data_IF_851231096954
#
_entry.id   IF_851231096954
#
_cell.length_a   1.000
_cell.length_b   1.000
_cell.length_c   1.000
_cell.angle_alpha   90.00
_cell.angle_beta   90.00
_cell.angle_gamma   90.00
#
_symmetry.space_group_name_H-M   'P 1'
#
loop_
_entity.id
_entity.type
_entity.pdbx_description
1 polymer ?
#
# COMPACT_ATOMS: atom_id res chain seq x y z
N UNK A 1 25.74 9.84 20.28
CA UNK A 1 24.60 8.88 20.94
C UNK A 1 23.27 9.24 20.59
N UNK A 2 23.09 10.45 20.29
CA UNK A 2 21.89 11.00 19.61
C UNK A 2 21.57 10.57 18.52
N UNK A 3 22.20 10.64 17.41
CA UNK A 3 22.55 10.04 16.26
C UNK A 3 21.92 8.46 15.91
N UNK A 4 22.08 7.81 16.60
CA UNK A 4 22.26 5.89 16.64
C UNK A 4 20.91 5.92 17.16
N UNK A 5 20.12 6.47 17.87
CA UNK A 5 19.14 6.72 18.43
C UNK A 5 17.89 7.26 17.27
N UNK A 6 17.64 8.34 16.63
CA UNK A 6 17.58 8.90 15.30
C UNK A 6 17.34 7.46 14.26
N UNK A 7 18.61 7.23 13.49
CA UNK A 7 19.03 6.00 12.44
C UNK A 7 17.95 4.92 12.94
N UNK A 8 17.49 4.45 14.63
CA UNK A 8 16.71 3.08 14.50
C UNK A 8 15.22 3.58 14.56
N UNK A 9 15.17 4.58 15.24
CA UNK A 9 13.78 5.26 14.85
C UNK A 9 13.33 5.47 13.12
N UNK A 10 14.43 5.82 12.48
CA UNK A 10 13.66 6.23 11.27
C UNK A 10 13.60 4.41 10.78
N UNK A 11 14.50 3.86 10.72
CA UNK A 11 14.47 2.37 10.01
C UNK A 11 12.74 1.93 10.81
N UNK A 12 13.06 2.09 11.92
CA UNK A 12 11.13 1.69 12.28
C UNK A 12 10.35 1.82 11.77
N UNK A 13 10.10 3.24 11.52
CA UNK A 13 9.30 3.81 10.79
C UNK A 13 9.15 3.80 9.39
N UNK A 14 10.37 3.78 8.61
CA UNK A 14 10.40 3.25 7.12
C UNK A 14 10.30 1.59 7.32
N UNK A 15 9.83 1.07 7.95
CA UNK A 15 9.83 -0.63 8.43
C UNK A 15 8.46 -0.64 8.61
N UNK A 16 7.53 0.45 9.30
CA UNK A 16 6.22 0.39 9.81
C UNK A 16 5.16 0.78 7.96
N UNK A 17 5.57 1.74 7.60
CA UNK A 17 5.31 2.10 7.03
C UNK A 17 5.40 1.43 5.46
N UNK A 18 6.49 0.47 5.18
CA UNK A 18 6.61 -0.02 3.61
C UNK A 18 5.67 -1.40 4.53
N UNK A 19 5.66 -1.96 5.28
CA UNK A 19 4.57 -2.91 5.85
C UNK A 19 3.04 -2.18 5.78
N UNK A 20 2.54 -1.28 6.14
CA UNK A 20 1.37 -0.47 5.79
C UNK A 20 0.77 -0.89 4.65
N UNK A 21 2.10 0.11 3.14
CA UNK A 21 1.81 -0.01 2.28
C UNK A 21 1.58 -1.55 1.54
N UNK A 22 2.56 -2.64 2.22
CA UNK A 22 1.95 -3.83 1.66
C UNK A 22 0.68 -4.74 1.26
N UNK A 23 -0.08 -4.29 2.74
CA UNK A 23 -1.12 -4.74 3.22
C UNK A 23 -1.93 -4.29 2.58
N UNK A 24 -1.74 -2.41 1.98
CA UNK A 24 -2.91 -1.94 1.15
C UNK A 24 -2.76 -2.51 -0.04
N UNK A 25 -1.56 -2.81 -0.57
CA UNK A 25 -2.12 -3.19 -1.94
C UNK A 25 -1.59 -4.37 -2.10
N UNK A 26 -1.65 -5.74 -0.89
CA UNK A 26 -2.50 -6.76 -1.28
C UNK A 26 -3.95 -6.86 -1.06
N UNK A 27 -4.38 -5.70 -0.37
CA UNK A 27 -6.13 -5.51 -0.25
C UNK A 27 -6.57 -5.35 -1.44
N UNK A 28 -6.08 -4.56 -2.06
CA UNK A 28 -6.43 -3.81 -3.25
C UNK A 28 -6.50 -4.55 -4.68
N UNK A 29 -5.17 -6.01 -4.36
CA UNK A 29 -5.50 -6.57 -5.67
C UNK A 29 -6.18 -7.63 -5.49
N UNK A 30 -6.43 -8.15 -4.35
CA UNK A 30 -7.54 -9.67 -4.21
C UNK A 30 -8.92 -8.63 -3.86
N UNK A 31 -9.10 -7.38 -4.43
CA UNK A 31 -10.41 -7.02 -4.52
C UNK A 31 -10.67 -6.54 -5.95
N UNK A 32 -9.57 -6.42 -6.96
CA UNK A 32 -9.29 -6.18 -8.24
C UNK A 32 -9.30 -7.72 -8.86
N UNK A 33 -9.13 -8.61 -8.48
CA UNK A 33 -9.54 -10.03 -8.82
C UNK A 33 -11.00 -10.48 -8.60
N UNK A 34 -11.30 -9.80 -7.61
CA UNK A 34 -13.07 -9.78 -7.41
C UNK A 34 -14.09 -8.96 -7.90
N UNK A 35 -13.31 -8.45 -9.17
CA UNK A 35 -14.16 -7.62 -9.76
C UNK A 35 -14.80 -6.43 -9.19
N UNK A 36 -14.07 -5.80 -8.16
CA UNK A 36 -15.05 -4.92 -7.12
C UNK A 36 -15.05 -3.24 -7.71
N UNK A 37 -15.53 -2.66 -7.98
CA UNK A 37 -15.15 -1.23 -8.04
C UNK A 37 -14.49 -0.37 -7.75
N UNK A 38 -13.73 0.37 -8.53
CA UNK A 38 -12.68 1.02 -8.01
C UNK A 38 -12.56 1.99 -6.93
N UNK A 39 -14.01 2.78 -6.81
CA UNK A 39 -14.34 3.27 -5.46
C UNK A 39 -14.23 2.48 -4.68
N UNK A 40 -15.01 1.41 -4.62
CA UNK A 40 -14.79 0.86 -3.04
C UNK A 40 -13.41 0.05 -2.62
N UNK A 41 -12.72 -0.36 -3.81
CA UNK A 41 -10.94 -0.65 -3.64
C UNK A 41 -10.29 0.68 -2.75
N UNK A 42 -10.77 1.91 -3.63
CA UNK A 42 -9.97 3.28 -2.73
C UNK A 42 -10.34 3.58 -1.34
N UNK A 43 -11.54 2.78 -1.03
CA UNK A 43 -12.49 3.12 0.49
C UNK A 43 -11.77 2.20 1.01
N UNK A 44 -11.67 0.93 0.75
CA UNK A 44 -10.98 -0.11 1.78
C UNK A 44 -9.30 -0.36 1.65
N UNK A 45 -9.13 -0.53 0.63
CA UNK A 45 -7.43 -0.36 0.62
C UNK A 45 -6.76 0.90 1.26
N UNK A 46 -7.44 1.85 1.47
CA UNK A 46 -6.63 3.25 1.88
C UNK A 46 -5.90 3.84 0.85
N UNK A 47 -5.79 3.01 -0.73
CA UNK A 47 -4.91 3.50 -1.99
C UNK A 47 -5.63 4.83 -2.37
N UNK A 48 -4.67 5.38 -2.66
CA UNK A 48 -5.30 6.47 -3.90
C UNK A 48 -5.80 5.83 -5.07
N UNK A 49 -6.43 6.87 -5.66
CA UNK A 49 -7.24 6.19 -6.91
C UNK A 49 -6.47 5.60 -8.42
N UNK A 50 -5.59 6.74 -8.22
CA UNK A 50 -4.24 6.25 -9.40
C UNK A 50 -3.44 4.99 -8.94
N UNK A 51 -3.14 5.05 -8.08
CA UNK A 51 -2.17 4.02 -7.38
C UNK A 51 -3.29 2.52 -7.73
N UNK A 52 -4.56 2.57 -7.36
CA UNK A 52 -5.40 1.07 -7.99
C UNK A 52 -5.61 1.40 -9.33
N UNK A 53 -5.51 2.42 -10.41
CA UNK A 53 -5.66 1.94 -11.69
C UNK A 53 -4.25 1.60 -11.91
N UNK A 54 -2.93 2.02 -11.51
CA UNK A 54 -1.78 1.50 -11.99
C UNK A 54 -2.08 -0.01 -11.97
N UNK A 55 -2.00 -0.56 -10.41
CA UNK A 55 -2.33 -1.77 -10.01
C UNK A 55 -3.20 -2.98 -10.88
N UNK A 56 -4.00 -2.21 -11.39
CA UNK A 56 -5.64 -2.89 -12.24
C UNK A 56 -4.96 -3.09 -13.81
N UNK A 57 -3.62 -2.09 -13.94
CA UNK A 57 -3.27 -2.52 -15.47
C UNK A 57 -2.15 -3.12 -15.50
N UNK A 58 -1.10 -3.42 -14.41
CA UNK A 58 -0.58 -4.28 -14.10
C UNK A 58 -0.93 -6.03 -14.12
N UNK A 59 -1.89 -5.80 -13.45
CA UNK A 59 -2.32 -7.25 -12.90
C UNK A 59 -3.37 -7.64 -14.46
N UNK A 60 -3.41 -6.80 -15.48
CA UNK A 60 -3.86 -7.85 -16.49
C UNK A 60 -2.50 -7.53 -18.17
N UNK A 61 -1.64 -8.26 -17.59
CA UNK A 61 -0.69 -9.23 -18.18
C UNK A 61 -0.49 -10.50 -18.37
#
# INVERSE_FOLDING_TARGET
MKDFLYAYSDAIDESFEKGRDGERTATALDMLADNVPIEKIVKYSHLPKEKVLELQKNSRH
#
